data_IF_953068095537
#
_entry.id   IF_953068095537
#
_cell.length_a   1.000
_cell.length_b   1.000
_cell.length_c   1.000
_cell.angle_alpha   90.00
_cell.angle_beta   90.00
_cell.angle_gamma   90.00
#
_symmetry.space_group_name_H-M   'P 1'
#
loop_
_entity.id
_entity.type
_entity.pdbx_description
1 polymer ?
#
# COMPACT_ATOMS: atom_id res chain seq x y z
N UNK A 1 -24.62 -19.25 -33.93
CA UNK A 1 -25.71 -19.78 -34.27
C UNK A 1 -26.44 -20.91 -34.04
N UNK A 2 -27.80 -21.50 -33.81
CA UNK A 2 -27.98 -22.73 -34.07
C UNK A 2 -27.13 -23.91 -33.50
N UNK A 3 -28.03 -25.13 -32.92
CA UNK A 3 -29.11 -25.60 -32.76
C UNK A 3 -28.43 -27.23 -31.88
N UNK A 4 -29.44 -27.06 -31.01
CA UNK A 4 -30.38 -28.92 -30.67
C UNK A 4 -29.43 -30.10 -30.35
N UNK A 5 -29.93 -30.65 -29.84
CA UNK A 5 -31.61 -31.27 -29.93
C UNK A 5 -31.67 -32.55 -28.26
N UNK A 6 -33.12 -32.21 -28.25
CA UNK A 6 -33.46 -33.28 -26.88
C UNK A 6 -33.54 -35.05 -27.19
N UNK A 7 -33.48 -35.27 -25.94
CA UNK A 7 -34.25 -36.37 -25.06
C UNK A 7 -34.23 -37.80 -26.30
N UNK A 8 -33.92 -38.82 -25.52
CA UNK A 8 -34.36 -40.28 -25.45
C UNK A 8 -33.55 -40.95 -24.64
N UNK A 9 -33.66 -42.43 -24.31
CA UNK A 9 -34.84 -42.79 -23.38
C UNK A 9 -34.49 -44.30 -22.63
N UNK A 10 -34.34 -44.42 -21.32
CA UNK A 10 -34.30 -45.59 -20.73
C UNK A 10 -34.10 -46.99 -21.47
N UNK A 11 -33.71 -47.90 -20.48
CA UNK A 11 -33.01 -49.27 -20.44
C UNK A 11 -33.12 -49.93 -19.29
N UNK A 12 -33.28 -50.56 -18.96
CA UNK A 12 -33.45 -51.61 -17.80
C UNK A 12 -32.70 -52.92 -17.61
N UNK A 13 -32.03 -53.48 -16.62
CA UNK A 13 -31.76 -54.54 -15.60
C UNK A 13 -31.10 -54.14 -14.44
N UNK A 14 -31.38 -54.35 -13.36
CA UNK A 14 -31.48 -55.42 -12.34
C UNK A 14 -30.22 -56.74 -12.10
N UNK A 15 -30.39 -57.07 -11.13
CA UNK A 15 -29.52 -57.47 -9.87
C UNK A 15 -28.43 -58.44 -9.77
N UNK A 16 -27.16 -58.11 -10.27
CA UNK A 16 -26.73 -59.33 -9.26
C UNK A 16 -25.93 -58.91 -7.69
N UNK A 17 -25.89 -59.12 -6.46
CA UNK A 17 -25.12 -58.96 -5.21
C UNK A 17 -24.43 -60.35 -5.29
N UNK A 18 -23.13 -59.95 -5.11
CA UNK A 18 -21.80 -60.22 -4.27
C UNK A 18 -21.54 -59.64 -3.68
N UNK A 19 -21.38 -60.06 -2.57
CA UNK A 19 -20.85 -59.31 -1.11
C UNK A 19 -19.64 -59.70 -1.14
N UNK A 20 -18.93 -58.58 -1.27
CA UNK A 20 -17.38 -58.37 -0.31
C UNK A 20 -17.27 -57.41 0.78
N UNK A 21 -17.56 -57.69 1.76
CA UNK A 21 -17.58 -57.41 3.13
C UNK A 21 -16.52 -56.61 3.09
N UNK A 22 -16.54 -54.83 2.64
CA UNK A 22 -15.55 -53.91 2.88
C UNK A 22 -15.79 -53.43 4.73
N UNK A 23 -14.39 -53.70 5.38
CA UNK A 23 -14.63 -53.61 6.41
C UNK A 23 -14.35 -52.19 6.88
N UNK A 24 -15.58 -51.94 7.69
CA UNK A 24 -15.98 -50.78 8.04
C UNK A 24 -14.49 -49.68 8.61
N UNK A 25 -13.85 -50.53 9.24
CA UNK A 25 -12.22 -49.67 9.38
C UNK A 25 -11.64 -48.91 8.35
N UNK A 26 -12.04 -49.02 6.85
CA UNK A 26 -11.30 -48.55 5.94
C UNK A 26 -12.27 -47.19 6.06
N UNK A 27 -13.48 -46.70 5.91
CA UNK A 27 -14.50 -45.71 5.82
C UNK A 27 -13.81 -44.50 6.82
N UNK A 28 -13.76 -45.22 8.04
CA UNK A 28 -13.57 -44.13 8.82
C UNK A 28 -11.65 -43.85 8.58
N UNK A 29 -10.87 -44.39 8.54
CA UNK A 29 -9.42 -44.05 7.79
C UNK A 29 -9.49 -42.82 7.10
N UNK A 30 -10.66 -42.85 6.00
CA UNK A 30 -10.46 -42.31 4.61
C UNK A 30 -10.96 -40.55 5.20
N UNK A 31 -11.68 -40.96 6.87
CA UNK A 31 -12.87 -39.94 6.68
C UNK A 31 -11.23 -38.79 8.01
N UNK A 32 -10.58 -39.57 8.80
CA UNK A 32 -9.86 -39.55 9.67
C UNK A 32 -8.60 -38.33 8.88
N UNK A 33 -8.00 -38.71 7.71
CA UNK A 33 -6.68 -39.18 6.56
C UNK A 33 -7.55 -37.23 6.04
N UNK A 34 -8.24 -37.35 5.62
CA UNK A 34 -8.99 -36.19 4.93
C UNK A 34 -9.15 -34.93 6.31
N UNK A 35 -10.05 -34.89 7.43
CA UNK A 35 -9.85 -34.22 8.34
C UNK A 35 -8.30 -33.71 8.74
N UNK A 36 -7.96 -34.39 9.44
CA UNK A 36 -6.22 -34.25 9.92
C UNK A 36 -5.59 -33.65 8.36
N UNK A 37 -5.43 -33.89 7.50
CA UNK A 37 -4.97 -33.33 6.08
C UNK A 37 -5.37 -32.24 5.90
N UNK A 38 -6.82 -31.62 6.12
CA UNK A 38 -7.48 -30.28 6.16
C UNK A 38 -6.91 -29.31 7.54
N UNK A 39 -6.59 -29.99 8.44
CA UNK A 39 -6.65 -29.40 10.06
C UNK A 39 -4.86 -28.55 9.95
N UNK A 40 -4.21 -29.55 9.25
CA UNK A 40 -2.93 -29.26 8.76
C UNK A 40 -2.87 -28.17 7.85
N UNK A 41 -3.14 -27.87 6.46
CA UNK A 41 -3.32 -27.27 6.02
C UNK A 41 -3.61 -25.45 6.13
N UNK A 42 -5.17 -26.08 7.23
CA UNK A 42 -5.53 -24.46 7.66
C UNK A 42 -4.67 -23.95 8.99
N UNK A 43 -4.02 -24.92 9.78
CA UNK A 43 -2.63 -24.55 10.27
C UNK A 43 -1.27 -23.69 9.52
N UNK A 44 -0.98 -24.48 8.62
CA UNK A 44 0.11 -24.08 7.58
C UNK A 44 -0.65 -22.40 7.14
N UNK A 45 -1.72 -22.71 6.74
CA UNK A 45 -2.05 -21.13 6.38
C UNK A 45 -2.20 -20.07 7.04
N UNK A 46 -2.44 -20.65 8.45
CA UNK A 46 -2.94 -19.76 9.76
C UNK A 46 -1.09 -19.45 9.88
N UNK A 47 -0.46 -20.01 10.02
CA UNK A 47 1.36 -19.63 10.90
C UNK A 47 1.68 -18.83 9.30
N UNK A 48 1.44 -18.61 7.98
CA UNK A 48 1.49 -18.00 6.82
C UNK A 48 1.12 -16.90 6.94
N UNK A 49 -0.14 -16.87 7.37
CA UNK A 49 -0.74 -15.14 8.22
C UNK A 49 0.01 -14.69 8.69
N UNK A 50 0.04 -15.13 10.02
CA UNK A 50 1.13 -14.61 11.02
C UNK A 50 2.54 -14.01 10.50
N UNK A 51 3.04 -15.06 9.80
CA UNK A 51 4.27 -14.96 9.26
C UNK A 51 4.64 -13.79 8.72
N UNK A 52 3.25 -13.25 7.43
CA UNK A 52 3.37 -12.31 6.43
C UNK A 52 3.32 -11.24 7.27
N UNK A 53 1.65 -10.99 8.43
CA UNK A 53 1.78 -9.85 9.29
C UNK A 53 3.05 -9.40 10.39
N UNK A 54 3.84 -10.32 10.80
CA UNK A 54 5.33 -9.95 11.64
C UNK A 54 6.02 -9.48 10.10
N UNK A 55 6.24 -9.44 9.54
CA UNK A 55 6.98 -9.12 8.33
C UNK A 55 6.69 -7.60 8.14
N UNK A 56 5.27 -7.48 7.65
CA UNK A 56 4.61 -6.22 7.41
C UNK A 56 5.27 -5.41 8.44
N UNK A 57 4.25 -5.28 9.56
CA UNK A 57 4.99 -4.62 10.79
C UNK A 57 5.92 -4.24 10.93
N UNK A 58 7.20 -5.29 11.23
CA UNK A 58 8.80 -4.88 11.03
C UNK A 58 8.99 -3.85 9.84
N UNK A 59 8.23 -4.34 8.70
CA UNK A 59 8.62 -3.51 7.62
C UNK A 59 8.33 -1.71 8.06
N UNK A 60 6.69 -1.84 8.39
CA UNK A 60 6.56 -0.41 8.91
C UNK A 60 6.90 0.43 9.88
N UNK A 61 7.39 -0.72 10.54
CA UNK A 61 8.35 -0.22 12.06
C UNK A 61 9.76 0.47 11.78
N UNK A 62 10.65 -0.56 10.54
CA UNK A 62 11.60 -0.12 9.90
C UNK A 62 11.33 1.62 9.14
N UNK A 63 10.30 1.52 8.82
CA UNK A 63 9.84 3.26 8.33
C UNK A 63 9.67 4.06 9.07
N UNK A 64 9.29 3.62 10.17
CA UNK A 64 8.76 4.68 11.57
C UNK A 64 9.79 4.78 12.31
N UNK A 65 11.11 4.49 12.38
CA UNK A 65 11.95 4.34 12.90
C UNK A 65 13.43 5.02 12.19
N UNK A 66 13.02 5.19 10.73
CA UNK A 66 13.61 5.82 9.77
C UNK A 66 13.70 7.22 9.92
N UNK A 67 14.51 8.25 8.96
CA UNK A 67 14.74 9.56 8.91
C UNK A 67 13.93 9.98 7.80
N UNK A 68 13.21 9.18 7.25
CA UNK A 68 12.01 9.26 6.22
C UNK A 68 10.62 9.71 6.95
N UNK A 69 10.26 10.94 6.12
CA UNK A 69 8.42 10.96 6.64
C UNK A 69 7.10 10.40 6.10
N UNK A 70 6.22 11.01 5.94
CA UNK A 70 4.95 10.71 5.49
C UNK A 70 4.88 11.02 4.18
N UNK A 71 5.40 12.17 3.95
CA UNK A 71 5.98 12.66 2.63
C UNK A 71 6.54 11.86 1.44
N UNK A 72 7.59 11.44 1.81
CA UNK A 72 8.47 10.40 1.20
C UNK A 72 7.96 9.47 1.02
N UNK A 73 7.16 8.80 2.00
CA UNK A 73 5.99 7.23 1.45
C UNK A 73 5.04 7.84 0.75
N UNK A 74 4.41 9.12 0.62
CA UNK A 74 3.66 9.50 0.11
C UNK A 74 3.80 10.11 -1.83
N UNK A 75 4.88 10.52 -1.97
CA UNK A 75 5.33 10.55 -3.50
C UNK A 75 5.72 9.53 -4.03
N UNK A 76 6.27 8.59 -3.30
CA UNK A 76 6.94 6.90 -3.68
C UNK A 76 5.54 5.99 -3.79
N UNK A 77 4.72 6.73 -3.26
CA UNK A 77 2.95 5.71 -3.67
C UNK A 77 2.49 6.25 -4.98
N UNK A 78 2.77 7.83 -5.30
CA UNK A 78 2.27 7.86 -6.63
C UNK A 78 2.97 7.26 -7.65
N UNK A 79 4.71 7.38 -7.23
CA UNK A 79 5.11 6.67 -8.61
C UNK A 79 5.47 4.95 -8.50
N UNK A 80 5.48 4.61 -7.31
CA UNK A 80 5.38 3.36 -7.33
C UNK A 80 3.74 2.57 -7.92
N UNK A 81 2.60 3.52 -7.93
CA UNK A 81 1.14 2.85 -8.06
C UNK A 81 0.76 2.13 -7.18
N UNK A 82 1.06 2.17 -6.01
CA UNK A 82 0.44 2.02 -4.74
C UNK A 82 0.08 2.04 -3.88
N UNK A 83 -0.40 2.22 -2.47
CA UNK A 83 -1.52 2.42 -1.70
C UNK A 83 0.19 3.33 -0.77
N UNK A 84 -0.18 4.63 0.27
CA UNK A 84 0.74 5.15 0.55
C UNK A 84 1.26 4.25 1.67
N UNK A 85 0.21 2.87 2.81
CA UNK A 85 0.71 1.57 3.62
C UNK A 85 1.93 1.30 2.87
N UNK A 86 1.36 0.62 1.65
CA UNK A 86 2.41 -0.26 0.70
C UNK A 86 3.56 0.79 0.82
N UNK A 87 3.30 1.47 0.14
CA UNK A 87 4.96 2.76 0.14
C UNK A 87 5.77 2.41 1.54
N UNK A 88 5.01 2.71 2.73
CA UNK A 88 6.18 2.80 3.88
C UNK A 88 6.51 1.32 4.15
N UNK A 89 5.52 0.38 3.93
CA UNK A 89 6.19 -1.17 4.17
C UNK A 89 6.91 -1.21 3.51
N UNK A 90 6.98 -1.07 1.91
CA UNK A 90 8.32 -0.88 1.08
C UNK A 90 9.59 -0.79 1.34
N UNK A 91 9.51 0.55 1.31
CA UNK A 91 10.62 1.79 1.88
C UNK A 91 11.36 0.94 3.40
N UNK A 92 10.49 0.32 4.31
CA UNK A 92 11.06 -0.05 5.49
C UNK A 92 11.70 -1.59 5.31
N UNK A 93 11.13 -2.02 4.23
CA UNK A 93 11.76 -3.46 3.77
C UNK A 93 13.26 -2.91 3.13
N UNK A 94 13.22 -2.18 2.30
CA UNK A 94 14.50 -1.67 1.53
C UNK A 94 15.73 -0.96 3.01
N UNK A 95 14.84 -0.50 4.08
CA UNK A 95 15.89 -0.24 5.15
C UNK A 95 16.03 -1.36 5.77
N UNK A 96 15.24 -2.52 6.16
CA UNK A 96 15.86 -3.39 6.87
C UNK A 96 17.27 -4.37 5.68
N UNK A 97 17.06 -4.34 4.25
CA UNK A 97 18.01 -4.72 3.84
C UNK A 97 18.88 -4.15 3.75
N UNK A 98 19.69 -3.49 4.34
CA UNK A 98 20.76 -2.88 4.40
C UNK A 98 21.00 -1.38 3.30
N UNK A 99 22.26 -0.83 4.04
CA UNK A 99 22.86 0.20 3.15
C UNK A 99 22.84 0.53 1.62
N UNK A 100 22.95 -0.43 1.14
CA UNK A 100 22.93 -1.02 -0.79
C UNK A 100 21.47 -0.29 -0.79
N UNK A 101 20.58 -0.87 0.18
CA UNK A 101 18.99 -1.11 -0.55
C UNK A 101 18.63 -0.01 -0.25
N UNK A 102 19.18 1.16 0.66
CA UNK A 102 18.58 2.58 1.07
C UNK A 102 19.26 3.46 0.23
N UNK A 103 20.21 3.20 -0.22
CA UNK A 103 20.76 4.09 -1.70
C UNK A 103 19.80 3.98 -2.97
N UNK A 104 19.72 2.77 -2.92
CA UNK A 104 18.43 2.58 -4.46
C UNK A 104 17.06 3.29 -3.84
N UNK A 105 16.50 3.31 -2.65
CA UNK A 105 15.63 3.64 -2.12
C UNK A 105 15.61 5.22 -2.21
N UNK A 106 16.99 5.59 -2.43
CA UNK A 106 17.53 7.62 -2.47
C UNK A 106 17.31 7.92 -3.62
N UNK A 107 17.64 6.65 -4.69
CA UNK A 107 17.36 7.01 -6.02
C UNK A 107 16.09 7.28 -6.34
N UNK A 108 15.05 6.41 -5.65
CA UNK A 108 13.60 6.21 -6.55
C UNK A 108 13.06 7.46 -5.30
N UNK A 109 13.77 8.08 -4.81
CA UNK A 109 12.86 9.05 -4.00
C UNK A 109 13.31 10.76 -5.13
N UNK A 110 14.54 10.29 -5.21
CA UNK A 110 15.21 11.53 -6.51
C UNK A 110 14.03 11.36 -7.68
N UNK A 111 13.94 10.10 -8.25
CA UNK A 111 13.26 10.40 -9.69
C UNK A 111 11.85 10.33 -9.37
N UNK A 112 11.11 10.14 -8.02
CA UNK A 112 9.80 10.32 -7.57
C UNK A 112 9.52 11.54 -7.33
N UNK A 113 10.68 12.62 -6.89
CA UNK A 113 10.53 13.65 -7.04
C UNK A 113 10.49 14.60 -7.95
N UNK A 114 11.73 14.18 -8.78
CA UNK A 114 11.69 14.78 -10.06
C UNK A 114 10.78 14.72 -11.12
N UNK A 115 9.79 13.29 -11.20
CA UNK A 115 8.53 13.37 -12.06
C UNK A 115 7.65 13.98 -11.53
N UNK A 116 7.22 14.27 -10.09
CA UNK A 116 5.96 14.98 -9.16
C UNK A 116 6.20 16.43 -9.25
N UNK A 117 7.89 17.10 -9.51
CA UNK A 117 7.83 18.46 -9.27
C UNK A 117 7.26 18.75 -11.30
N UNK A 118 7.84 18.19 -12.35
CA UNK A 118 7.32 18.44 -13.52
C UNK A 118 6.01 18.84 -13.57
N UNK A 119 5.60 17.82 -13.11
CA UNK A 119 3.44 18.28 -12.63
C UNK A 119 3.33 19.54 -12.22
N UNK A 120 4.05 20.33 -11.53
CA UNK A 120 3.91 20.90 -10.56
C UNK A 120 3.74 22.62 -11.22
N UNK A 121 2.92 23.01 -12.40
CA UNK A 121 2.78 24.43 -12.13
C UNK A 121 1.78 25.59 -11.66
N UNK A 122 2.20 26.68 -11.88
CA UNK A 122 1.73 27.31 -11.48
C UNK A 122 0.02 27.96 -11.78
N UNK A 123 -0.82 27.83 -10.32
CA UNK A 123 -1.89 27.65 -10.94
C UNK A 123 -2.72 28.81 -10.54
N UNK A 124 -3.64 29.03 -11.21
CA UNK A 124 -4.59 30.26 -10.98
C UNK A 124 -6.08 29.74 -9.75
N UNK A 125 -6.01 28.54 -10.20
CA UNK A 125 -6.60 27.86 -8.52
C UNK A 125 -6.13 26.91 -7.69
N UNK A 126 -5.92 27.43 -6.93
CA UNK A 126 -5.16 26.78 -5.58
C UNK A 126 -6.00 25.05 -4.77
N UNK A 127 -7.41 24.77 -5.38
CA UNK A 127 -7.19 23.20 -5.49
C UNK A 127 -6.35 22.24 -6.68
N UNK A 128 -5.41 23.08 -7.60
CA UNK A 128 -4.56 22.01 -8.31
C UNK A 128 -3.25 21.50 -7.59
N UNK A 129 -3.04 22.13 -5.93
CA UNK A 129 -1.97 21.26 -5.65
C UNK A 129 -2.45 20.42 -4.95
N UNK A 130 -2.08 19.14 -5.27
CA UNK A 130 -2.03 18.04 -4.67
C UNK A 130 -1.75 17.62 -3.26
N UNK A 131 -0.65 18.10 -2.83
CA UNK A 131 0.05 17.35 -1.77
C UNK A 131 -0.25 19.07 -0.13
N UNK A 132 -0.42 19.87 -1.06
CA UNK A 132 -1.17 21.01 -0.29
C UNK A 132 -2.49 20.65 0.41
N UNK A 133 -3.35 19.93 -0.57
CA UNK A 133 -5.08 19.41 -0.52
C UNK A 133 -4.75 18.62 0.69
N UNK A 134 -3.94 17.30 0.14
CA UNK A 134 -3.77 16.16 1.36
C UNK A 134 -3.30 16.61 2.88
N UNK A 135 -2.89 17.73 2.50
CA UNK A 135 -1.57 18.22 4.11
C UNK A 135 -2.92 19.06 4.66
N UNK A 136 -2.42 19.16 6.44
CA UNK A 136 -3.28 20.08 7.15
C UNK A 136 -2.83 21.21 6.91
N UNK A 137 -2.17 21.93 6.06
CA UNK A 137 -2.13 23.50 5.93
C UNK A 137 -3.23 24.15 5.68
N UNK A 138 -3.62 25.09 6.05
CA UNK A 138 -5.02 25.90 5.75
C UNK A 138 -4.65 27.07 4.68
N UNK A 139 -5.59 27.90 4.24
CA UNK A 139 -5.33 28.98 3.35
C UNK A 139 -4.67 30.81 4.81
N UNK A 140 -5.53 30.17 5.98
CA UNK A 140 -4.45 30.93 6.61
C UNK A 140 -2.95 30.57 7.01
N UNK A 141 -2.67 29.43 6.89
CA UNK A 141 -0.80 29.04 6.99
C UNK A 141 -0.30 29.32 5.73
N UNK A 142 -1.25 29.29 4.54
CA UNK A 142 -0.15 29.78 3.10
C UNK A 142 -0.53 31.37 3.43
N UNK A 143 -1.66 32.10 3.87
CA UNK A 143 -1.01 33.67 4.23
C UNK A 143 -0.32 33.84 5.08
N UNK A 144 -0.23 33.65 6.31
CA UNK A 144 1.10 33.74 7.36
C UNK A 144 2.53 33.54 6.24
N UNK A 145 2.62 32.04 5.83
CA UNK A 145 3.59 31.74 5.41
C UNK A 145 4.07 32.72 3.50
N UNK A 146 2.92 33.24 3.49
CA UNK A 146 3.41 34.26 2.22
C UNK A 146 3.93 35.60 2.71
N UNK A 147 3.60 35.92 3.59
CA UNK A 147 4.06 37.16 4.62
C UNK A 147 5.20 37.12 4.89
N UNK A 148 5.87 35.47 5.55
CA UNK A 148 7.19 35.43 6.42
C UNK A 148 7.96 35.11 4.96
N UNK A 149 7.68 34.52 4.18
CA UNK A 149 8.50 34.11 2.27
C UNK A 149 8.81 35.54 1.59
N UNK A 150 8.06 36.68 1.75
CA UNK A 150 8.16 37.35 1.10
C UNK A 150 7.49 37.50 -0.35
N UNK A 151 6.26 35.80 -0.69
CA UNK A 151 5.78 35.62 -1.50
C UNK A 151 4.82 36.91 -1.78
N UNK A 152 4.23 37.04 -3.30
CA UNK A 152 2.98 37.99 -3.49
C UNK A 152 2.08 37.90 -3.42
N UNK A 153 1.50 36.48 -2.97
CA UNK A 153 0.28 36.29 -2.49
C UNK A 153 0.40 34.80 -1.96
N UNK A 154 -1.10 34.46 -1.23
CA UNK A 154 -1.06 33.08 -0.73
C UNK A 154 -0.72 31.96 -1.49
N UNK A 155 -1.09 32.01 -2.70
CA UNK A 155 -1.40 31.33 -3.53
C UNK A 155 0.27 30.95 -4.20
N UNK A 156 0.90 31.71 -4.02
CA UNK A 156 2.70 31.90 -4.76
C UNK A 156 3.51 30.70 -2.86
N UNK A 157 2.81 31.26 -1.88
CA UNK A 157 3.07 30.39 -0.93
C UNK A 157 2.38 28.50 -0.76
N UNK A 158 1.36 28.67 -0.88
CA UNK A 158 0.55 27.04 -1.58
C UNK A 158 1.18 26.46 -2.35
N UNK A 159 2.04 26.85 -3.58
CA UNK A 159 2.85 26.33 -4.25
C UNK A 159 4.48 25.99 -4.48
N UNK A 160 4.66 27.28 -3.07
CA UNK A 160 5.66 26.81 -2.26
C UNK A 160 5.94 25.39 -1.84
N UNK A 161 4.41 25.16 -0.31
CA UNK A 161 4.21 24.16 0.04
C UNK A 161 4.07 22.79 -0.78
N UNK A 162 3.13 22.90 -1.38
CA UNK A 162 3.59 21.70 -2.78
C UNK A 162 4.71 21.39 -2.64
N UNK A 163 6.06 22.17 -3.29
CA UNK A 163 7.26 21.62 -3.70
C UNK A 163 8.16 21.35 -2.49
N UNK A 164 8.08 21.65 -1.70
CA UNK A 164 8.19 21.67 -0.06
C UNK A 164 7.76 20.16 0.47
N UNK A 165 6.48 20.22 0.18
CA UNK A 165 5.93 18.43 0.64
C UNK A 165 6.26 17.54 -0.34
N UNK A 166 6.57 17.58 -1.39
CA UNK A 166 7.22 16.46 -2.45
C UNK A 166 8.51 16.33 -2.40
N UNK A 167 9.31 17.30 -1.84
CA UNK A 167 10.68 17.29 -1.42
C UNK A 167 10.94 16.52 0.01
N UNK A 168 9.86 16.36 0.95
CA UNK A 168 10.22 15.74 2.37
C UNK A 168 10.30 16.73 3.00
N UNK A 169 10.45 18.31 3.04
CA UNK A 169 10.99 19.28 3.40
C UNK A 169 9.37 19.53 4.64
N UNK A 170 8.91 18.89 4.74
CA UNK A 170 7.95 19.29 6.04
C UNK A 170 8.11 20.09 6.98
N UNK A 171 9.35 19.74 7.88
CA UNK A 171 9.43 20.50 8.90
C UNK A 171 10.31 21.78 8.75
N UNK A 172 10.45 22.19 7.37
CA UNK A 172 10.64 23.53 7.17
C UNK A 172 9.56 24.36 6.84
N UNK A 173 8.65 23.63 6.28
CA UNK A 173 6.91 24.52 6.11
C UNK A 173 6.43 24.49 7.72
N UNK A 174 6.92 24.07 8.69
CA UNK A 174 6.31 23.80 9.96
C UNK A 174 7.21 24.86 11.08
N UNK A 175 8.62 24.78 10.78
CA UNK A 175 9.34 25.88 11.62
C UNK A 175 9.33 27.03 10.84
N UNK A 176 9.11 27.35 9.50
CA UNK A 176 8.44 28.80 8.83
C UNK A 176 7.26 29.30 9.37
N UNK A 177 6.31 28.15 9.88
CA UNK A 177 4.92 28.82 10.45
C UNK A 177 5.26 29.50 12.19
N UNK A 178 5.75 28.06 12.72
CA UNK A 178 6.05 29.03 14.09
C UNK A 178 6.80 30.42 13.93
N UNK A 179 7.34 30.55 13.29
CA UNK A 179 7.96 31.94 12.98
C UNK A 179 7.05 32.88 12.76
N UNK A 180 6.32 32.58 11.44
CA UNK A 180 5.40 33.73 11.23
C UNK A 180 4.20 34.66 11.80
N UNK A 181 4.07 33.47 12.73
CA UNK A 181 2.79 33.25 13.73
C UNK A 181 3.32 34.30 15.06
N UNK A 182 4.27 34.71 15.23
CA UNK A 182 5.05 35.40 16.49
C UNK A 182 4.65 36.90 15.77
#
# INVERSE_FOLDING_TARGET
MKCNFKIFLLLLSLLCSVGTSINAAVAQETSSTTLSTQLSAQRENGNILLAQNGTEEQELQAFFNSKYDYWDARVLADYWGQSVSDAKARMGRKILWGPENVAILNQFLVDARVKALQSVKPAKNPSSYKFFRESNYSYDDARALAKFWGDRSPMDAKLRIERNLILGNNEMIEQALRYSRR
#
